data_IF_876956835089
#
_entry.id   IF_876956835089
#
_cell.length_a   1.000
_cell.length_b   1.000
_cell.length_c   1.000
_cell.angle_alpha   90.00
_cell.angle_beta   90.00
_cell.angle_gamma   90.00
#
_symmetry.space_group_name_H-M   'P 1'
#
loop_
_entity.id
_entity.type
_entity.pdbx_description
1 polymer ?
#
# COMPACT_ATOMS: atom_id res chain seq x y z
N UNK A 1 -0.33 -21.15 3.88
CA UNK A 1 -0.30 -19.89 4.22
C UNK A 1 -0.96 -19.70 5.38
N UNK A 2 -1.18 -20.21 6.08
CA UNK A 2 -2.50 -20.02 6.93
C UNK A 2 -0.97 -19.75 8.71
N UNK A 3 -0.32 -19.59 8.65
CA UNK A 3 0.64 -19.88 9.59
C UNK A 3 1.51 -18.94 10.15
N UNK A 4 1.51 -17.59 9.01
CA UNK A 4 2.51 -16.51 8.70
C UNK A 4 2.09 -15.01 9.24
N UNK A 5 0.42 -15.13 9.16
CA UNK A 5 -0.19 -13.35 9.78
C UNK A 5 -1.20 -14.42 10.83
N UNK A 6 -0.10 -13.98 12.23
CA UNK A 6 -0.78 -14.24 13.34
C UNK A 6 -1.25 -12.79 14.03
N UNK A 7 0.23 -11.60 13.45
CA UNK A 7 -0.68 -10.24 13.83
C UNK A 7 -1.03 -9.07 12.89
N UNK A 8 -2.25 -8.57 14.00
CA UNK A 8 -3.40 -6.93 12.79
C UNK A 8 -1.96 -6.63 12.02
N UNK A 9 -0.60 -5.92 12.81
CA UNK A 9 0.08 -5.64 11.19
C UNK A 9 0.60 -6.65 10.33
N UNK A 10 1.09 -7.36 10.87
CA UNK A 10 1.43 -8.37 9.96
C UNK A 10 0.72 -8.68 8.61
N UNK A 11 -0.83 -8.28 8.95
CA UNK A 11 -2.05 -8.68 7.80
C UNK A 11 -1.69 -7.07 7.24
N UNK A 12 -1.83 -6.07 7.51
CA UNK A 12 -1.33 -4.61 6.86
C UNK A 12 -0.01 -4.77 5.97
N UNK A 13 0.91 -5.33 6.71
CA UNK A 13 2.47 -5.21 5.71
C UNK A 13 2.25 -6.51 4.77
N UNK A 14 1.62 -7.09 4.50
CA UNK A 14 0.98 -8.38 3.78
C UNK A 14 0.57 -7.87 2.70
N UNK A 15 -1.02 -7.27 2.85
CA UNK A 15 -1.78 -6.57 2.25
C UNK A 15 -1.30 -5.28 1.01
N UNK A 16 -0.23 -4.51 1.98
CA UNK A 16 0.93 -3.53 1.83
C UNK A 16 1.75 -4.50 0.29
N UNK A 17 2.26 -5.02 0.77
CA UNK A 17 3.40 -6.59 0.08
C UNK A 17 2.43 -7.24 -1.25
N UNK A 18 1.28 -7.38 -1.39
CA UNK A 18 0.84 -7.89 -1.84
C UNK A 18 0.05 -6.64 -3.56
N UNK A 19 -0.29 -6.18 -2.70
CA UNK A 19 -0.72 -4.91 -3.63
C UNK A 19 0.77 -3.96 -4.28
N UNK A 20 1.63 -3.74 -3.64
CA UNK A 20 2.50 -3.59 -4.66
C UNK A 20 3.23 -4.40 -5.70
N UNK A 21 3.44 -6.20 -4.91
CA UNK A 21 3.69 -7.00 -6.01
C UNK A 21 2.44 -7.21 -7.63
N UNK A 22 1.48 -7.05 -7.08
CA UNK A 22 0.50 -7.32 -8.19
C UNK A 22 0.86 -5.76 -9.30
N UNK A 23 0.88 -4.65 -8.67
CA UNK A 23 0.45 -3.43 -9.26
C UNK A 23 2.26 -3.53 -10.24
N UNK A 24 2.98 -3.88 -9.40
CA UNK A 24 4.22 -4.43 -10.05
C UNK A 24 4.42 -5.46 -11.57
N UNK A 25 3.77 -6.15 -11.10
CA UNK A 25 3.39 -7.54 -12.28
C UNK A 25 2.82 -7.00 -13.26
N UNK A 26 1.65 -6.07 -13.17
CA UNK A 26 0.05 -6.12 -13.95
C UNK A 26 0.55 -4.81 -14.83
N UNK A 27 1.50 -3.88 -14.09
CA UNK A 27 1.49 -2.43 -14.81
C UNK A 27 0.21 -1.81 -14.71
N UNK A 28 -0.34 -1.88 -13.59
CA UNK A 28 -2.12 -1.40 -13.95
C UNK A 28 -2.69 -1.08 -12.17
N UNK A 29 -2.44 0.07 -12.06
CA UNK A 29 -3.24 0.12 -10.28
C UNK A 29 -4.23 0.14 -9.71
N UNK A 30 -5.40 0.10 -11.10
CA UNK A 30 -6.51 -0.05 -10.96
C UNK A 30 -6.85 -1.09 -10.86
N UNK A 31 -6.32 -2.10 -11.66
CA UNK A 31 -6.58 -4.06 -11.46
C UNK A 31 -5.70 -3.84 -10.08
N UNK A 32 -4.46 -3.46 -9.37
CA UNK A 32 -4.17 -4.20 -8.46
C UNK A 32 -5.29 -3.55 -7.15
N UNK A 33 -5.80 -2.68 -7.21
CA UNK A 33 -6.46 -2.12 -5.93
C UNK A 33 -7.50 -2.92 -6.06
N UNK A 34 -8.39 -3.08 -6.93
CA UNK A 34 -9.67 -3.59 -6.69
C UNK A 34 -9.03 -5.80 -6.30
N UNK A 35 -8.57 -5.98 -6.95
CA UNK A 35 -7.83 -7.57 -6.60
C UNK A 35 -7.69 -7.63 -5.30
N UNK A 36 -6.71 -6.94 -4.60
CA UNK A 36 -6.27 -6.71 -3.31
C UNK A 36 -7.24 -6.52 -2.29
N UNK A 37 -7.92 -5.87 -2.62
CA UNK A 37 -9.38 -5.25 -2.04
C UNK A 37 -9.94 -6.26 -1.76
N UNK A 38 -10.70 -7.21 -2.99
CA UNK A 38 -11.33 -8.48 -2.43
C UNK A 38 -10.93 -9.44 -1.50
N UNK A 39 -9.52 -9.58 -2.24
CA UNK A 39 -8.13 -10.47 -1.42
C UNK A 39 -8.44 -10.18 0.41
N UNK A 40 -8.41 -8.79 0.86
CA UNK A 40 -7.96 -8.66 2.11
C UNK A 40 -9.26 -8.27 3.09
N UNK A 41 -10.67 -7.70 1.87
CA UNK A 41 -11.57 -7.63 2.18
C UNK A 41 -11.76 -8.64 4.05
N UNK A 42 -12.06 -9.87 3.57
CA UNK A 42 -12.81 -10.59 4.58
C UNK A 42 -11.77 -10.69 5.76
N UNK A 43 -10.30 -11.02 5.42
CA UNK A 43 -9.40 -11.01 6.57
C UNK A 43 -9.24 -9.58 7.60
N UNK A 44 -9.51 -8.88 7.03
CA UNK A 44 -9.21 -7.37 8.05
C UNK A 44 -10.72 -7.68 8.56
N UNK A 45 -12.09 -7.86 8.20
CA UNK A 45 -13.37 -7.61 8.82
C UNK A 45 -13.24 -8.71 10.24
N UNK A 46 -12.71 -10.06 9.89
CA UNK A 46 -12.42 -11.08 10.78
C UNK A 46 -11.43 -10.79 12.17
N UNK A 47 -10.94 -9.84 11.67
CA UNK A 47 -9.56 -9.08 12.32
C UNK A 47 -9.94 -7.45 12.93
N UNK A 48 -11.21 -7.47 13.10
CA UNK A 48 -12.26 -6.54 13.41
C UNK A 48 -11.25 -4.91 13.46
N UNK A 49 -10.56 -4.86 11.69
CA UNK A 49 -9.75 -3.84 11.43
C UNK A 49 -11.59 -3.41 9.97
N UNK A 50 -10.93 -1.37 10.63
CA UNK A 50 -11.59 -0.87 9.60
C UNK A 50 -11.00 -0.64 8.29
N UNK A 51 -12.33 -0.84 7.29
CA UNK A 51 -11.87 -0.75 5.37
C UNK A 51 -11.04 0.30 5.75
N UNK A 52 -10.98 1.57 6.13
CA UNK A 52 -9.98 2.60 5.85
C UNK A 52 -8.91 2.36 5.96
N UNK A 53 -8.54 1.76 6.86
CA UNK A 53 -7.11 1.11 7.13
C UNK A 53 -6.81 0.78 5.47
N UNK A 54 -7.52 -0.40 5.16
CA UNK A 54 -7.23 -1.38 4.23
C UNK A 54 -7.06 -0.78 3.10
N UNK A 55 -8.17 0.36 2.48
CA UNK A 55 -7.83 1.09 1.41
C UNK A 55 -6.65 1.88 1.66
N UNK A 56 -6.65 2.91 2.78
CA UNK A 56 -5.27 3.81 2.77
C UNK A 56 -4.25 2.94 2.73
N UNK A 57 -4.10 1.12 3.15
CA UNK A 57 -2.87 0.64 2.96
C UNK A 57 -2.78 0.21 1.52
N UNK A 58 -3.39 0.11 0.37
CA UNK A 58 -3.49 -0.33 -0.96
C UNK A 58 -3.02 0.69 -1.87
N UNK A 59 -3.54 1.42 -1.51
CA UNK A 59 -3.57 2.97 -1.84
C UNK A 59 -2.08 3.30 -2.22
N UNK A 60 -1.63 3.23 -0.95
CA UNK A 60 0.02 3.56 -0.59
C UNK A 60 1.11 2.37 -1.17
N UNK A 61 0.30 1.07 -0.91
CA UNK A 61 1.21 0.34 -1.99
C UNK A 61 1.19 0.61 -3.71
N UNK A 62 0.40 0.91 -3.95
CA UNK A 62 -0.35 0.78 -6.02
C UNK A 62 0.18 2.59 -5.77
N UNK A 63 0.00 3.22 -5.75
CA UNK A 63 0.67 4.81 -5.71
C UNK A 63 1.68 5.15 -5.98
N UNK A 64 2.16 4.75 -4.88
CA UNK A 64 3.92 5.32 -4.86
C UNK A 64 4.68 4.12 -5.19
N UNK A 65 4.44 2.92 -5.78
CA UNK A 65 5.09 2.49 -6.44
C UNK A 65 4.81 2.58 -8.36
N UNK A 66 3.73 3.07 -8.52
CA UNK A 66 3.59 3.31 -10.28
C UNK A 66 4.76 4.26 -11.08
N UNK A 67 5.13 5.05 -9.74
CA UNK A 67 6.62 6.33 -10.44
C UNK A 67 7.54 5.19 -10.31
N UNK A 68 7.42 4.47 -10.07
CA UNK A 68 8.92 4.10 -9.39
C UNK A 68 9.51 2.54 -10.39
N UNK A 69 8.34 2.12 -11.21
CA UNK A 69 8.48 0.83 -12.16
C UNK A 69 8.52 1.51 -13.94
N UNK A 70 9.95 1.41 -14.54
CA UNK A 70 9.98 1.84 -15.66
C UNK A 70 9.17 1.51 -16.66
N UNK A 71 8.42 0.34 -16.16
CA UNK A 71 7.26 -0.36 -17.68
C UNK A 71 5.36 0.18 -17.08
N UNK A 72 5.72 1.26 -16.10
CA UNK A 72 4.53 1.99 -15.46
C UNK A 72 4.15 2.86 -16.55
N UNK A 73 3.28 3.47 -16.86
CA UNK A 73 2.57 4.31 -17.64
C UNK A 73 2.93 5.98 -16.83
N UNK A 74 2.67 6.24 -15.34
CA UNK A 74 3.37 7.08 -15.25
C UNK A 74 5.23 7.23 -14.79
N UNK A 75 5.35 6.24 -14.54
CA UNK A 75 6.92 6.51 -15.11
C UNK A 75 7.50 6.47 -16.51
N UNK A 76 6.87 6.01 -17.38
CA UNK A 76 7.21 6.29 -18.79
C UNK A 76 6.71 8.04 -19.01
N UNK A 77 5.94 8.20 -18.52
CA UNK A 77 5.37 9.56 -18.73
C UNK A 77 6.53 11.20 -18.23
N UNK A 78 6.61 10.19 -16.97
CA UNK A 78 7.91 11.16 -16.72
C UNK A 78 9.36 11.10 -16.82
N UNK A 79 9.89 9.89 -17.14
CA UNK A 79 11.08 9.85 -18.07
C UNK A 79 10.53 10.59 -19.16
N UNK A 80 9.92 10.76 -19.91
CA UNK A 80 9.69 11.30 -20.88
C UNK A 80 9.11 12.78 -21.01
N UNK A 81 8.87 13.15 -20.34
CA UNK A 81 9.09 14.78 -19.33
C UNK A 81 10.42 15.36 -19.09
N UNK A 82 10.79 14.29 -17.96
CA UNK A 82 12.60 14.65 -17.45
C UNK A 82 13.70 15.03 -18.98
N UNK A 83 13.45 14.04 -20.01
CA UNK A 83 14.43 13.51 -20.48
C UNK A 83 15.24 12.60 -20.14
N UNK A 84 14.95 11.66 -19.09
CA UNK A 84 15.92 10.63 -18.43
C UNK A 84 15.25 9.75 -18.15
N UNK A 85 16.11 8.50 -18.03
CA UNK A 85 15.46 7.19 -17.26
C UNK A 85 14.98 6.94 -16.28
N UNK A 86 13.71 6.42 -16.04
CA UNK A 86 13.14 6.02 -14.79
C UNK A 86 14.14 5.34 -13.65
N UNK A 87 15.47 4.88 -13.74
CA UNK A 87 16.50 4.44 -12.62
C UNK A 87 17.59 5.74 -12.22
N UNK A 88 17.26 7.02 -13.10
CA UNK A 88 17.91 8.06 -12.75
C UNK A 88 17.76 8.89 -12.03
N UNK A 89 16.28 8.90 -12.46
CA UNK A 89 15.46 10.14 -11.46
C UNK A 89 14.81 9.31 -10.32
N UNK A 90 14.98 7.77 -10.15
CA UNK A 90 14.42 7.12 -8.91
C UNK A 90 14.95 7.86 -7.63
N UNK A 91 16.18 8.11 -7.28
CA UNK A 91 16.45 8.86 -6.12
C UNK A 91 16.07 9.79 -5.76
N UNK A 92 15.30 11.06 -6.85
CA UNK A 92 15.30 11.98 -6.70
C UNK A 92 13.89 12.34 -6.67
N UNK A 93 12.74 11.14 -6.42
CA UNK A 93 11.66 10.89 -5.85
C UNK A 93 11.39 10.86 -4.80
N UNK A 94 11.73 12.07 -3.59
CA UNK A 94 11.61 12.32 -2.34
C UNK A 94 10.51 11.50 -1.84
N UNK A 95 9.51 12.71 -2.25
CA UNK A 95 7.90 12.20 -2.21
C UNK A 95 7.39 10.98 -2.00
N UNK A 96 7.96 10.36 -3.20
CA UNK A 96 7.54 8.76 -3.20
C UNK A 96 7.76 7.70 -1.86
N UNK A 97 9.37 7.83 -2.25
CA UNK A 97 10.23 7.04 -1.26
C UNK A 97 9.90 7.46 0.17
N UNK A 98 9.66 8.70 0.59
CA UNK A 98 9.47 9.55 1.97
C UNK A 98 7.97 9.01 2.40
N UNK A 99 6.97 8.78 1.19
CA UNK A 99 5.26 8.63 1.58
C UNK A 99 5.67 6.95 1.88
N UNK A 100 6.22 6.42 1.35
CA UNK A 100 6.38 4.60 1.64
C UNK A 100 7.19 4.15 3.48
N UNK A 101 8.37 5.48 3.68
CA UNK A 101 8.67 5.48 5.06
C UNK A 101 7.97 5.90 5.94
N UNK A 102 7.06 7.03 5.88
CA UNK A 102 6.36 7.59 6.87
C UNK A 102 5.25 6.67 6.54
N UNK A 103 4.50 6.17 5.56
CA UNK A 103 3.61 5.11 5.69
C UNK A 103 3.99 3.48 6.76
N UNK A 104 5.37 3.00 6.75
CA UNK A 104 5.66 2.27 7.55
C UNK A 104 5.76 2.69 9.36
N UNK A 105 6.42 3.50 9.27
CA UNK A 105 6.51 4.44 10.56
C UNK A 105 5.02 4.32 11.08
N UNK A 106 4.20 5.31 10.53
CA UNK A 106 2.74 5.35 10.85
C UNK A 106 2.07 4.31 11.05
N UNK A 107 2.26 3.07 10.81
CA UNK A 107 1.75 1.67 10.67
C UNK A 107 2.35 1.09 12.19
N UNK A 108 3.42 1.14 12.22
CA UNK A 108 3.97 1.33 13.57
C UNK A 108 3.13 2.08 14.32
N UNK A 109 3.41 3.29 14.28
CA UNK A 109 2.94 3.87 15.52
C UNK A 109 1.52 4.07 15.62
N UNK A 110 0.58 3.91 14.74
CA UNK A 110 -0.76 4.47 14.57
C UNK A 110 -1.39 2.79 15.33
N UNK A 111 -1.07 1.52 15.45
CA UNK A 111 -1.14 0.45 15.97
C UNK A 111 -1.62 0.71 17.58
N UNK A 112 -1.12 1.86 17.91
CA UNK A 112 -2.12 2.18 19.44
C UNK A 112 -3.39 2.85 19.24
N UNK A 113 -3.62 3.60 18.03
CA UNK A 113 -4.70 4.73 17.26
C UNK A 113 -5.79 3.71 17.21
N UNK A 114 -5.13 2.51 16.24
CA UNK A 114 -6.70 1.93 15.67
C UNK A 114 -7.56 1.53 17.22
N UNK A 115 -6.59 0.95 17.65
CA UNK A 115 -7.50 0.43 19.20
C UNK A 115 -8.38 1.12 19.67
N UNK A 116 -8.54 2.71 19.65
CA UNK A 116 -9.12 3.86 20.19
C UNK A 116 -10.46 4.30 19.14
N UNK A 117 -9.92 3.94 17.77
CA UNK A 117 -10.93 3.69 16.59
C UNK A 117 -12.12 2.39 16.37
N UNK A 118 -11.26 1.34 16.49
CA UNK A 118 -12.11 -0.03 16.93
C UNK A 118 -13.37 0.38 18.00
N UNK A 119 -12.87 0.58 18.71
CA UNK A 119 -13.51 0.55 20.29
C UNK A 119 -14.37 1.77 20.15
N UNK A 120 -14.57 2.95 19.35
CA UNK A 120 -15.12 3.89 19.21
C UNK A 120 -16.45 3.51 18.43
N UNK A 121 -16.43 2.86 17.29
CA UNK A 121 -17.15 2.53 16.04
C UNK A 121 -18.18 1.09 16.83
N UNK A 122 -17.39 0.13 17.62
CA UNK A 122 -17.92 -0.79 18.28
C UNK A 122 -18.93 -0.44 19.62
N UNK A 123 -19.06 0.78 20.19
CA UNK A 123 -19.62 1.16 21.00
C UNK A 123 -20.24 2.65 20.54
N UNK A 124 -20.57 2.70 19.38
CA UNK A 124 -21.26 3.28 19.01
C UNK A 124 -22.83 3.19 18.33
#
# INVERSE_FOLDING_TARGET
MEKVVTGRLSLIFSAYGSAAILNGLTGNGQFSILTTGDMYNEAFEDKGLPKNLLSRTMENGITVLESLLPWHVTAIFMSGTLGVPTLEYLPWAIFNLSSIALFFILSIVNFGGTKKLVKSVQNA
#
